data_IF_341248357010
#
_entry.id   IF_341248357010
#
_cell.length_a   1.000
_cell.length_b   1.000
_cell.length_c   1.000
_cell.angle_alpha   90.00
_cell.angle_beta   90.00
_cell.angle_gamma   90.00
#
_symmetry.space_group_name_H-M   'P 1'
#
loop_
_entity.id
_entity.type
_entity.pdbx_description
1 polymer ?
#
# COMPACT_ATOMS: atom_id res chain seq x y z
N UNK A 1 11.97 87.23 18.29
CA UNK A 1 11.38 86.50 17.93
C UNK A 1 12.14 85.43 17.65
N UNK A 2 12.02 83.81 18.70
CA UNK A 2 13.00 83.22 17.94
C UNK A 2 12.12 82.11 17.77
N UNK A 3 12.12 81.65 16.33
CA UNK A 3 11.25 80.00 16.23
C UNK A 3 11.79 79.09 16.27
N UNK A 4 11.54 78.03 16.84
CA UNK A 4 11.93 76.89 17.22
C UNK A 4 11.21 75.93 16.29
N UNK A 5 12.02 75.56 15.60
CA UNK A 5 11.76 74.02 14.25
C UNK A 5 11.91 73.04 14.97
N UNK A 6 10.36 72.24 15.31
CA UNK A 6 10.11 71.12 15.90
C UNK A 6 10.49 69.98 14.37
N UNK A 7 11.65 69.11 14.43
CA UNK A 7 12.56 67.90 13.73
C UNK A 7 11.39 66.70 14.19
N UNK A 8 10.30 66.42 13.56
CA UNK A 8 9.72 65.00 13.51
C UNK A 8 10.29 64.50 12.94
N UNK A 9 11.24 63.08 13.77
CA UNK A 9 11.91 62.02 13.43
C UNK A 9 10.76 61.13 12.69
N UNK A 10 10.15 60.53 11.48
CA UNK A 10 9.75 59.10 11.13
C UNK A 10 10.37 58.29 11.25
N UNK A 11 10.37 57.45 12.79
CA UNK A 11 10.99 55.84 13.11
C UNK A 11 10.13 55.19 11.92
N UNK A 12 10.49 54.61 11.05
CA UNK A 12 9.76 53.51 10.01
C UNK A 12 10.62 52.52 10.81
N UNK A 13 9.56 51.87 11.25
CA UNK A 13 9.73 50.23 12.02
C UNK A 13 9.42 49.46 10.43
N UNK A 14 10.99 49.26 9.95
CA UNK A 14 10.47 47.93 9.09
C UNK A 14 9.85 46.91 9.79
N UNK A 15 9.08 46.20 9.83
CA UNK A 15 8.40 44.66 10.72
C UNK A 15 8.58 43.86 9.66
N UNK A 16 9.89 43.44 9.60
CA UNK A 16 10.20 42.30 8.81
C UNK A 16 9.36 40.84 9.17
N UNK A 17 8.08 41.06 8.53
CA UNK A 17 7.15 39.64 9.00
C UNK A 17 8.01 38.43 8.02
N UNK A 18 8.87 37.98 8.96
CA UNK A 18 9.19 36.35 9.32
C UNK A 18 7.67 35.50 8.38
N UNK A 19 8.23 35.33 7.02
CA UNK A 19 7.13 34.18 6.58
C UNK A 19 7.49 33.10 7.67
N UNK A 20 6.89 32.67 8.29
CA UNK A 20 6.78 31.02 9.00
C UNK A 20 6.16 30.61 8.04
N UNK A 21 5.96 29.63 7.66
CA UNK A 21 5.12 28.89 7.34
C UNK A 21 3.75 28.31 8.08
N UNK A 22 3.20 29.17 7.69
CA UNK A 22 2.30 28.99 8.22
C UNK A 22 1.19 27.44 7.39
N UNK A 23 1.39 26.69 8.35
CA UNK A 23 1.32 24.94 8.47
C UNK A 23 -0.37 25.32 8.16
N UNK A 24 -0.62 25.19 7.03
CA UNK A 24 -2.43 24.58 6.20
C UNK A 24 -2.68 24.12 7.63
N UNK A 25 -4.15 24.66 7.95
CA UNK A 25 -4.44 24.45 8.85
C UNK A 25 -5.86 22.73 8.58
N UNK A 26 -5.43 21.66 9.38
CA UNK A 26 -5.41 20.87 8.53
C UNK A 26 -7.11 20.43 8.82
N UNK A 27 -7.73 20.05 7.96
CA UNK A 27 -9.28 19.53 8.17
C UNK A 27 -9.48 18.44 8.72
N UNK A 28 -8.67 17.66 8.69
CA UNK A 28 -8.80 15.78 9.78
C UNK A 28 -9.05 15.95 11.25
N UNK A 29 -10.01 15.62 11.34
CA UNK A 29 -10.13 15.58 12.89
C UNK A 29 -9.44 14.29 13.90
N UNK A 30 -8.35 14.43 14.29
CA UNK A 30 -7.63 13.32 14.84
C UNK A 30 -8.49 12.77 16.14
N UNK A 31 -8.36 11.37 16.28
CA UNK A 31 -9.13 10.73 17.30
C UNK A 31 -7.88 10.60 18.46
N UNK A 32 -8.65 9.93 19.63
CA UNK A 32 -8.29 9.74 20.97
C UNK A 32 -6.97 8.82 20.77
N UNK A 33 -6.72 8.38 19.57
CA UNK A 33 -5.38 7.37 19.36
C UNK A 33 -4.38 8.23 18.79
N UNK A 34 -4.61 9.42 18.35
CA UNK A 34 -3.76 10.09 17.76
C UNK A 34 -4.08 10.15 16.39
N UNK A 35 -4.46 9.25 15.48
CA UNK A 35 -4.96 9.04 14.36
C UNK A 35 -5.86 9.67 13.56
N UNK A 36 -5.93 9.61 12.48
CA UNK A 36 -6.91 10.43 11.71
C UNK A 36 -7.90 9.83 12.25
N UNK A 37 -9.10 10.55 12.14
CA UNK A 37 -10.68 9.57 12.49
C UNK A 37 -11.18 8.95 10.67
N UNK A 38 -10.58 9.15 9.92
CA UNK A 38 -10.49 8.41 8.51
C UNK A 38 -9.37 7.33 8.67
N UNK A 39 -8.45 7.29 9.18
CA UNK A 39 -7.49 6.43 9.12
C UNK A 39 -8.10 5.01 10.51
N UNK A 40 -8.34 5.77 11.24
CA UNK A 40 -9.68 4.90 12.66
C UNK A 40 -10.74 3.88 12.08
N UNK A 41 -11.27 4.36 10.81
CA UNK A 41 -12.45 3.98 10.16
C UNK A 41 -11.71 2.56 9.29
N UNK A 42 -10.30 2.66 8.78
CA UNK A 42 -9.92 2.20 7.82
C UNK A 42 -9.64 1.05 8.15
N UNK A 43 -9.26 0.77 9.42
CA UNK A 43 -8.83 -0.21 10.68
C UNK A 43 -10.18 -0.84 10.50
N UNK A 44 -10.95 -0.43 11.10
CA UNK A 44 -12.47 -1.15 11.76
C UNK A 44 -13.23 -1.60 10.04
N UNK A 45 -13.01 -0.68 9.08
CA UNK A 45 -13.86 -0.97 7.84
C UNK A 45 -13.16 -2.00 6.98
N UNK A 46 -11.74 -1.89 7.45
CA UNK A 46 -11.14 -3.56 6.28
C UNK A 46 -11.38 -4.33 6.89
N UNK A 47 -11.55 -4.23 8.39
CA UNK A 47 -11.99 -6.19 8.72
C UNK A 47 -13.66 -6.07 8.36
N UNK A 48 -14.66 -5.30 8.23
CA UNK A 48 -15.84 -5.56 8.56
C UNK A 48 -16.20 -6.01 6.89
N UNK A 49 -15.05 -5.12 6.42
CA UNK A 49 -15.38 -5.74 4.40
C UNK A 49 -15.22 -6.83 3.90
N UNK A 50 -14.18 -7.71 4.56
CA UNK A 50 -14.13 -8.86 4.48
C UNK A 50 -15.07 -9.88 4.79
N UNK A 51 -16.33 -9.55 5.54
CA UNK A 51 -17.26 -10.22 5.28
C UNK A 51 -18.48 -9.90 4.42
N UNK A 52 -18.47 -8.65 3.71
CA UNK A 52 -19.16 -8.38 2.34
C UNK A 52 -18.32 -8.94 0.92
N UNK A 53 -17.07 -9.13 0.91
CA UNK A 53 -16.46 -9.38 -0.28
C UNK A 53 -14.99 -9.55 0.18
N UNK A 54 -14.06 -9.37 -1.12
CA UNK A 54 -12.83 -9.64 -1.34
C UNK A 54 -12.64 -8.28 -2.01
N UNK A 55 -11.33 -6.99 -1.70
CA UNK A 55 -11.22 -6.03 -2.44
C UNK A 55 -9.92 -6.87 -3.33
N UNK A 56 -10.66 -6.66 -4.50
CA UNK A 56 -9.73 -6.59 -5.80
C UNK A 56 -8.91 -5.60 -6.21
N UNK A 57 -7.55 -5.91 -5.81
CA UNK A 57 -6.32 -5.20 -6.29
C UNK A 57 -4.99 -5.45 -7.10
N UNK A 58 -4.78 -4.62 -7.31
CA UNK A 58 -3.33 -4.37 -8.17
C UNK A 58 -1.91 -4.03 -7.59
N UNK A 59 -0.56 -4.16 -7.75
CA UNK A 59 0.44 -3.53 -7.49
C UNK A 59 0.67 -3.08 -8.73
N UNK A 60 0.57 -0.59 -7.97
CA UNK A 60 0.95 0.06 -9.51
C UNK A 60 -0.45 -0.25 -10.58
N UNK A 61 -1.78 -0.90 -10.14
CA UNK A 61 -2.85 -1.33 -11.21
C UNK A 61 -3.21 0.42 -12.07
N UNK A 62 -3.18 1.83 -11.15
CA UNK A 62 -3.47 2.85 -12.59
C UNK A 62 -2.01 3.33 -12.30
N UNK A 63 -0.90 2.84 -12.47
CA UNK A 63 0.14 3.57 -12.56
C UNK A 63 0.96 3.32 -13.65
N UNK A 64 1.38 1.92 -13.81
CA UNK A 64 1.81 0.92 -14.69
C UNK A 64 0.79 0.10 -15.56
N UNK A 65 0.67 -0.67 -16.53
CA UNK A 65 0.50 -1.98 -17.08
C UNK A 65 1.08 -2.10 -18.70
N UNK A 66 0.60 -3.19 -19.51
CA UNK A 66 1.47 -3.50 -20.75
C UNK A 66 1.45 -2.19 -21.96
N UNK A 67 2.39 -1.76 -22.01
CA UNK A 67 2.92 -0.73 -23.08
C UNK A 67 2.86 0.20 -22.27
N UNK A 68 2.74 0.59 -21.58
CA UNK A 68 2.80 1.97 -20.61
C UNK A 68 2.79 2.16 -19.30
N UNK A 69 3.35 3.45 -19.26
CA UNK A 69 3.45 3.90 -17.60
C UNK A 69 2.71 5.71 -17.63
N UNK A 70 2.34 5.69 -16.54
CA UNK A 70 1.09 7.04 -16.26
C UNK A 70 2.19 8.23 -15.99
N UNK A 71 3.33 8.11 -15.79
CA UNK A 71 4.37 9.26 -15.59
C UNK A 71 5.07 9.61 -16.86
N UNK A 72 5.01 9.11 -17.75
CA UNK A 72 5.28 9.16 -19.47
C UNK A 72 4.03 9.61 -20.23
N UNK A 73 2.82 9.13 -20.35
CA UNK A 73 2.12 9.70 -20.68
C UNK A 73 0.40 9.94 -19.69
N UNK A 74 0.00 11.30 -19.71
CA UNK A 74 -1.34 11.95 -19.10
C UNK A 74 -2.13 11.34 -19.34
N UNK A 75 -2.62 10.06 -18.92
CA UNK A 75 -4.17 9.00 -18.86
C UNK A 75 -4.40 8.49 -18.03
N UNK A 76 -5.62 8.43 -18.17
CA UNK A 76 -6.55 7.39 -17.23
C UNK A 76 -6.07 6.71 -17.36
N UNK A 77 -5.36 5.83 -17.99
CA UNK A 77 -5.28 4.09 -18.54
C UNK A 77 -5.12 2.98 -17.28
N UNK A 78 -5.87 2.10 -17.43
CA UNK A 78 -5.65 0.92 -15.99
C UNK A 78 -6.16 0.06 -17.13
N UNK A 79 -5.08 -1.53 -17.15
CA UNK A 79 -5.20 -2.85 -18.02
C UNK A 79 -6.83 -3.34 -17.31
N UNK A 80 -6.85 -3.29 -15.75
CA UNK A 80 -7.82 -4.05 -15.68
C UNK A 80 -9.40 -3.22 -15.74
N UNK A 81 -9.73 -2.09 -15.71
CA UNK A 81 -10.55 -1.25 -16.46
C UNK A 81 -10.84 -1.23 -17.89
N UNK A 82 -9.60 -1.01 -18.66
CA UNK A 82 -9.93 -1.13 -19.71
C UNK A 82 -10.40 -3.07 -20.45
N UNK A 83 -10.41 -3.75 -19.92
CA UNK A 83 -10.41 -5.26 -19.86
C UNK A 83 -11.69 -5.48 -19.41
N UNK A 84 -12.00 -5.35 -18.31
CA UNK A 84 -13.45 -5.59 -17.46
C UNK A 84 -14.38 -4.54 -17.08
N UNK A 85 -13.99 -3.44 -17.20
CA UNK A 85 -14.67 -2.18 -16.69
C UNK A 85 -14.71 -1.60 -15.41
N UNK A 86 -13.96 -2.25 -14.67
CA UNK A 86 -13.44 -1.87 -13.16
C UNK A 86 -12.32 -1.71 -12.73
N UNK A 87 -11.91 -0.44 -12.13
CA UNK A 87 -10.70 -0.25 -11.52
C UNK A 87 -10.37 -1.27 -10.79
N UNK A 88 -8.78 -1.49 -10.01
CA UNK A 88 -8.45 -2.15 -8.90
C UNK A 88 -8.97 -1.58 -7.64
N UNK A 89 -10.02 -2.14 -6.88
CA UNK A 89 -10.16 -1.58 -5.38
C UNK A 89 -8.92 -1.51 -4.34
N UNK A 90 -7.88 -2.04 -4.42
CA UNK A 90 -6.95 -1.91 -4.20
C UNK A 90 -5.66 -1.37 -4.33
N UNK A 91 -4.74 -0.58 -4.37
CA UNK A 91 -3.66 -0.46 -5.37
C UNK A 91 -2.35 -0.36 -3.88
N UNK A 92 -1.65 -1.29 -4.68
CA UNK A 92 -0.13 -1.47 -4.19
C UNK A 92 1.02 -0.45 -4.22
N UNK A 93 2.28 -0.52 -3.38
CA UNK A 93 3.22 0.47 -3.73
C UNK A 93 4.31 0.10 -3.25
N UNK A 94 5.58 0.24 -3.55
CA UNK A 94 7.17 -0.04 -3.18
C UNK A 94 7.82 1.50 -2.29
N UNK A 95 7.90 1.33 -1.50
CA UNK A 95 8.59 2.81 -0.87
C UNK A 95 9.99 2.72 -0.89
N UNK A 96 10.94 1.66 -1.08
CA UNK A 96 12.19 1.76 -1.05
C UNK A 96 12.80 2.58 -1.94
N UNK A 97 14.18 3.13 -1.50
CA UNK A 97 14.69 4.05 -1.99
C UNK A 97 14.27 5.76 -1.54
N UNK A 98 13.25 5.74 -0.99
CA UNK A 98 12.28 7.15 -0.58
C UNK A 98 13.95 7.64 0.86
N UNK A 99 13.93 6.74 1.77
CA UNK A 99 14.86 6.78 2.71
C UNK A 99 15.78 7.60 2.47
N UNK A 100 16.74 7.24 0.92
CA UNK A 100 18.19 7.70 0.35
C UNK A 100 17.95 8.67 -0.27
N UNK A 101 16.67 9.78 -0.15
CA UNK A 101 16.13 11.04 -0.73
C UNK A 101 16.19 10.42 -2.62
N UNK A 102 16.32 9.35 -2.67
CA UNK A 102 16.27 9.12 -4.44
C UNK A 102 14.57 9.70 -4.99
N UNK A 103 14.82 9.81 -6.30
CA UNK A 103 13.54 10.10 -6.86
C UNK A 103 12.67 9.38 -7.30
N UNK A 104 12.88 7.93 -7.45
CA UNK A 104 11.95 6.71 -7.79
C UNK A 104 11.95 5.57 -6.77
N UNK A 105 11.64 4.67 -6.45
CA UNK A 105 11.64 3.58 -5.77
C UNK A 105 12.67 2.93 -6.55
N UNK A 106 12.71 1.32 -5.74
CA UNK A 106 13.63 0.24 -5.67
C UNK A 106 12.51 -0.37 -7.93
N UNK A 107 11.54 -0.22 -7.78
CA UNK A 107 10.75 -0.53 -9.31
C UNK A 107 10.88 0.31 -10.22
N UNK A 108 11.52 1.95 -10.44
CA UNK A 108 11.70 2.62 -11.23
C UNK A 108 10.98 3.56 -11.25
N UNK A 109 9.72 2.79 -10.22
CA UNK A 109 8.38 4.29 -10.64
C UNK A 109 8.76 5.98 -9.80
N UNK A 110 8.40 6.58 -10.06
CA UNK A 110 8.94 8.29 -9.65
C UNK A 110 7.83 8.01 -8.29
N UNK A 111 8.53 8.59 -7.27
CA UNK A 111 7.78 9.17 -6.11
C UNK A 111 6.63 10.00 -6.42
N UNK A 112 6.99 11.12 -7.04
CA UNK A 112 5.58 12.20 -7.48
C UNK A 112 4.49 11.45 -8.30
N UNK A 113 5.04 10.35 -8.93
CA UNK A 113 3.44 9.85 -9.55
C UNK A 113 3.11 8.80 -8.48
N UNK A 114 4.01 8.18 -7.49
CA UNK A 114 3.08 7.27 -6.92
C UNK A 114 2.19 8.26 -5.88
N UNK A 115 2.74 9.47 -5.23
CA UNK A 115 1.83 10.24 -4.55
C UNK A 115 0.67 10.81 -5.28
N UNK A 116 0.96 11.37 -6.60
CA UNK A 116 -0.12 11.43 -7.43
C UNK A 116 -1.51 10.75 -7.60
N UNK A 117 -1.05 9.34 -7.64
CA UNK A 117 -1.95 8.08 -8.05
C UNK A 117 -3.05 8.14 -6.46
N UNK A 118 -1.48 7.98 -5.29
CA UNK A 118 -2.53 7.68 -4.01
C UNK A 118 -3.50 8.94 -3.83
N UNK A 119 -3.76 9.92 -4.14
CA UNK A 119 -4.45 10.91 -3.65
C UNK A 119 -5.50 10.91 -4.62
N UNK A 120 -5.60 10.52 -6.00
CA UNK A 120 -6.54 10.26 -7.18
C UNK A 120 -7.37 8.68 -6.79
N UNK A 121 -6.75 7.61 -6.29
CA UNK A 121 -7.59 6.33 -5.63
C UNK A 121 -8.09 6.60 -4.40
N UNK A 122 -7.19 7.54 -3.24
CA UNK A 122 -7.92 7.88 -2.22
C UNK A 122 -9.51 8.40 -2.52
N UNK A 123 -9.24 9.66 -3.24
CA UNK A 123 -10.36 10.16 -3.22
C UNK A 123 -11.69 9.24 -4.62
N UNK A 124 -11.49 8.60 -4.84
CA UNK A 124 -12.60 7.44 -5.53
C UNK A 124 -13.09 6.11 -4.39
N UNK A 125 -12.25 6.64 -2.73
CA UNK A 125 -12.45 5.44 -1.61
C UNK A 125 -11.71 4.20 -1.74
N UNK A 126 -10.70 4.07 -2.51
CA UNK A 126 -10.02 2.70 -2.56
C UNK A 126 -8.95 2.67 -1.81
N UNK A 127 -8.77 1.08 -0.83
CA UNK A 127 -7.38 1.04 -0.47
C UNK A 127 -5.95 1.02 -0.92
N UNK A 128 -5.13 1.81 -0.22
CA UNK A 128 -4.03 2.16 -0.50
C UNK A 128 -2.98 0.99 0.64
N UNK A 129 -1.92 0.59 -0.41
CA UNK A 129 -1.07 -0.44 0.43
C UNK A 129 0.69 -0.28 -0.01
N UNK A 130 0.95 0.13 0.97
CA UNK A 130 2.43 0.44 1.08
C UNK A 130 3.32 -0.32 1.43
N UNK A 131 4.65 -1.01 0.95
CA UNK A 131 5.26 -1.65 1.26
C UNK A 131 6.68 -0.72 1.94
N UNK A 132 7.39 -0.97 3.19
CA UNK A 132 9.00 -0.57 3.14
C UNK A 132 9.60 -1.34 3.55
N UNK A 133 10.62 -2.06 2.14
CA UNK A 133 12.05 -2.69 2.34
C UNK A 133 13.08 -1.70 2.63
N UNK A 134 13.25 -1.40 4.18
CA UNK A 134 14.34 -0.52 4.71
C UNK A 134 15.74 -0.96 4.16
N UNK A 135 16.72 -0.30 3.91
CA UNK A 135 17.96 -0.85 3.53
C UNK A 135 18.93 -0.60 5.03
N UNK A 136 19.73 -1.62 5.08
CA UNK A 136 20.54 -2.03 6.22
C UNK A 136 21.19 -0.70 6.55
N UNK A 137 20.80 -0.38 7.95
CA UNK A 137 21.55 1.04 8.77
C UNK A 137 22.94 1.19 9.54
N UNK A 138 23.20 -0.89 9.33
CA UNK A 138 24.12 -1.48 10.15
C UNK A 138 24.24 -1.23 11.50
N UNK A 139 23.23 -0.85 12.27
CA UNK A 139 23.56 -0.95 13.90
C UNK A 139 24.07 1.05 14.19
N UNK A 140 23.56 1.60 13.21
CA UNK A 140 23.53 3.15 13.61
C UNK A 140 22.60 3.91 13.34
N UNK A 141 21.95 4.23 14.92
CA UNK A 141 20.53 4.37 15.48
C UNK A 141 20.38 6.20 14.91
N UNK A 142 21.30 6.67 14.57
CA UNK A 142 21.29 8.64 14.06
C UNK A 142 20.52 8.02 12.25
N UNK A 143 21.15 6.80 11.98
CA UNK A 143 20.87 6.60 10.15
C UNK A 143 19.31 6.14 10.45
N UNK A 144 19.45 5.01 11.47
CA UNK A 144 17.76 4.61 11.54
C UNK A 144 16.32 5.70 11.09
N UNK A 145 17.12 6.85 12.63
CA UNK A 145 16.19 7.74 12.87
C UNK A 145 15.61 8.58 11.10
N UNK A 146 17.09 8.72 10.69
CA UNK A 146 17.22 9.56 9.22
C UNK A 146 16.27 8.94 8.42
N UNK A 147 16.04 7.69 7.81
CA UNK A 147 15.40 7.17 7.44
C UNK A 147 13.95 6.96 7.88
N UNK A 148 13.51 6.91 8.64
CA UNK A 148 12.01 6.59 8.81
C UNK A 148 11.59 8.18 9.45
N UNK A 149 12.19 9.51 9.46
CA UNK A 149 12.13 10.83 9.04
C UNK A 149 11.80 10.94 7.68
N UNK A 150 12.86 10.18 6.92
CA UNK A 150 12.04 10.66 5.36
C UNK A 150 11.04 9.86 5.32
N UNK A 151 10.65 8.57 4.91
CA UNK A 151 9.36 8.18 5.39
C UNK A 151 8.32 8.43 5.51
N UNK A 152 8.54 9.65 6.87
CA UNK A 152 7.77 10.16 7.28
C UNK A 152 7.07 11.41 7.25
N UNK A 153 8.16 11.95 6.55
CA UNK A 153 8.25 13.29 5.40
C UNK A 153 7.30 13.52 4.31
N UNK A 154 7.29 11.68 3.64
CA UNK A 154 6.82 11.67 2.23
C UNK A 154 5.42 10.98 2.62
N UNK A 155 5.14 10.29 3.45
CA UNK A 155 3.74 10.23 4.17
C UNK A 155 2.82 10.97 4.63
N UNK A 156 3.66 11.92 5.17
CA UNK A 156 2.95 13.59 5.43
C UNK A 156 2.70 14.26 4.17
N UNK A 157 2.91 14.13 2.77
CA UNK A 157 2.70 14.83 1.79
C UNK A 157 1.32 14.02 1.32
N UNK A 158 0.71 12.70 1.99
CA UNK A 158 -0.16 11.90 1.07
C UNK A 158 -1.29 12.80 1.69
N UNK A 159 -1.74 14.26 1.47
CA UNK A 159 -2.88 14.72 1.53
C UNK A 159 -3.18 15.99 0.48
N UNK A 160 -4.87 16.17 0.61
CA UNK A 160 -4.69 16.98 -0.54
C UNK A 160 -4.62 18.49 -0.46
N UNK A 161 -4.89 19.45 -1.08
CA UNK A 161 -5.46 20.86 -0.72
C UNK A 161 -5.79 21.25 0.20
N UNK A 162 -7.05 20.39 1.31
CA UNK A 162 -7.49 20.36 2.37
C UNK A 162 -6.51 20.05 3.66
N UNK A 163 -5.66 19.50 3.75
CA UNK A 163 -4.50 18.67 4.16
C UNK A 163 -5.12 17.56 4.53
N UNK A 164 -6.67 16.89 3.93
CA UNK A 164 -6.91 15.77 4.32
C UNK A 164 -5.75 14.60 4.04
N UNK A 165 -6.00 13.70 4.96
CA UNK A 165 -4.81 13.08 5.01
C UNK A 165 -5.21 11.59 4.15
N UNK A 166 -4.43 10.89 3.01
CA UNK A 166 -5.00 9.68 2.76
C UNK A 166 -4.43 8.38 4.01
N UNK A 167 -5.70 7.75 4.47
CA UNK A 167 -5.33 6.56 5.12
C UNK A 167 -4.23 5.53 4.51
N UNK A 168 -3.47 5.16 4.78
CA UNK A 168 -2.44 4.07 3.89
C UNK A 168 -2.01 2.65 5.21
N UNK A 169 -2.53 1.61 4.54
CA UNK A 169 -1.84 0.10 5.19
C UNK A 169 -0.01 0.37 4.63
N UNK A 170 0.76 0.29 5.67
CA UNK A 170 2.10 0.30 6.03
C UNK A 170 2.42 -0.97 6.38
N UNK A 171 3.04 -1.89 5.30
CA UNK A 171 3.60 -2.83 5.89
C UNK A 171 5.03 -2.67 6.13
N UNK A 172 5.74 -2.60 7.04
CA UNK A 172 6.83 -2.14 7.67
C UNK A 172 7.90 -3.67 7.58
N UNK A 173 9.23 -3.52 7.00
CA UNK A 173 9.98 -4.68 6.50
C UNK A 173 9.61 -5.98 6.24
N UNK A 174 8.96 -5.87 5.21
CA UNK A 174 8.19 -7.02 4.59
C UNK A 174 9.41 -8.42 4.75
N UNK A 175 8.52 -9.26 4.97
CA UNK A 175 9.76 -10.26 5.03
C UNK A 175 9.98 -11.56 3.74
N UNK A 176 10.62 -11.36 3.13
CA UNK A 176 11.01 -11.34 1.60
C UNK A 176 11.95 -12.64 1.36
N UNK A 177 12.85 -12.98 2.51
CA UNK A 177 13.90 -13.86 2.65
C UNK A 177 15.22 -12.97 1.85
N UNK A 178 15.39 -11.94 1.54
CA UNK A 178 16.25 -11.35 0.77
C UNK A 178 16.61 -10.55 1.75
N UNK A 179 15.52 -9.37 2.21
CA UNK A 179 16.23 -8.22 3.14
C UNK A 179 17.18 -8.47 4.00
N UNK A 180 17.86 -7.86 4.50
CA UNK A 180 18.98 -8.11 5.82
C UNK A 180 18.37 -8.35 7.07
N UNK A 181 17.28 -7.86 7.63
CA UNK A 181 16.14 -7.65 8.74
C UNK A 181 15.69 -9.08 8.48
N UNK A 182 15.54 -9.86 7.83
CA UNK A 182 14.84 -11.73 7.35
C UNK A 182 16.32 -12.43 8.12
N UNK A 183 17.18 -11.80 8.31
CA UNK A 183 18.31 -12.91 9.28
C UNK A 183 17.98 -12.60 10.75
N UNK A 184 17.43 -11.63 11.46
CA UNK A 184 16.89 -11.30 12.53
C UNK A 184 15.83 -12.49 13.00
N UNK A 185 16.02 -12.50 14.82
CA UNK A 185 15.27 -13.93 15.51
C UNK A 185 14.14 -12.90 15.57
N UNK A 186 12.97 -13.51 15.61
CA UNK A 186 11.60 -12.82 16.37
C UNK A 186 12.11 -11.04 17.13
N UNK A 187 12.46 -11.71 18.00
CA UNK A 187 12.07 -10.60 19.39
C UNK A 187 13.33 -9.33 18.38
N UNK A 188 14.31 -9.80 18.13
CA UNK A 188 15.07 -8.49 16.86
C UNK A 188 14.63 -7.99 16.08
N UNK A 189 14.18 -8.98 15.43
CA UNK A 189 13.24 -8.55 14.60
C UNK A 189 11.43 -7.43 14.97
N UNK A 190 11.04 -7.78 15.95
CA UNK A 190 10.05 -6.92 16.75
C UNK A 190 10.11 -5.75 17.33
N UNK A 191 11.74 -5.84 18.10
CA UNK A 191 12.49 -4.54 18.81
C UNK A 191 11.99 -3.23 17.81
N UNK A 192 12.78 -3.92 16.45
CA UNK A 192 13.19 -3.30 15.28
C UNK A 192 11.77 -2.52 14.88
N UNK A 193 10.92 -3.60 14.55
CA UNK A 193 9.54 -2.71 13.98
C UNK A 193 8.88 -2.08 14.94
N UNK A 194 9.08 -2.63 16.19
CA UNK A 194 8.51 -1.14 17.36
C UNK A 194 9.17 0.31 17.15
N UNK A 195 10.63 0.14 17.33
CA UNK A 195 11.48 1.13 17.20
C UNK A 195 10.67 2.03 16.00
N UNK A 196 10.46 1.57 14.73
CA UNK A 196 10.27 2.52 13.40
C UNK A 196 9.15 2.91 13.80
N UNK A 197 8.31 2.10 14.52
CA UNK A 197 6.67 2.91 14.82
C UNK A 197 6.60 3.97 15.42
N UNK A 198 7.15 3.91 16.73
CA UNK A 198 7.70 4.69 17.55
C UNK A 198 8.04 5.79 17.28
N UNK A 199 9.08 5.99 16.34
CA UNK A 199 9.60 7.24 15.43
C UNK A 199 8.88 7.72 14.72
N UNK A 200 8.05 7.14 13.74
CA UNK A 200 7.26 7.18 12.92
C UNK A 200 5.65 8.33 13.60
N UNK A 201 5.53 7.60 14.95
CA UNK A 201 4.82 8.41 15.87
C UNK A 201 5.43 9.99 16.62
N UNK A 202 6.63 9.73 16.90
CA UNK A 202 7.14 10.85 17.03
C UNK A 202 7.47 12.44 16.03
N UNK A 203 7.20 11.33 14.91
CA UNK A 203 7.41 12.30 13.62
C UNK A 203 5.77 12.86 13.27
N UNK A 204 4.68 12.47 14.10
CA UNK A 204 3.35 12.80 14.45
C UNK A 204 2.78 12.24 12.73
N UNK A 205 3.07 10.90 12.05
CA UNK A 205 2.19 10.26 11.23
C UNK A 205 1.23 9.46 11.83
N UNK A 206 -0.30 10.62 11.07
CA UNK A 206 -1.19 10.13 11.92
C UNK A 206 -2.32 9.39 11.21
N UNK A 207 -1.68 8.94 9.47
CA UNK A 207 -2.64 8.61 8.87
C UNK A 207 -2.15 7.19 7.91
N UNK A 208 -1.43 6.14 9.23
CA UNK A 208 -0.67 4.69 8.74
C UNK A 208 -1.71 4.12 9.73
N UNK A 209 -1.93 2.49 9.06
CA UNK A 209 -2.68 1.19 9.64
C UNK A 209 -1.60 0.55 8.95
N UNK A 210 -0.75 -0.41 10.61
CA UNK A 210 0.25 -0.99 10.36
C UNK A 210 0.36 -2.45 9.69
N UNK A 211 0.76 -2.95 8.61
CA UNK A 211 0.71 -4.37 8.61
C UNK A 211 1.72 -5.35 8.58
N UNK A 212 1.61 -6.61 8.80
CA UNK A 212 3.21 -7.38 8.46
C UNK A 212 2.65 -7.93 7.18
N UNK A 213 3.99 -7.92 6.71
CA UNK A 213 3.82 -8.52 5.49
C UNK A 213 5.38 -9.88 5.07
N UNK A 214 4.37 -10.89 4.96
CA UNK A 214 5.65 -12.36 4.71
C UNK A 214 5.51 -12.88 3.49
N UNK A 215 6.18 -13.15 3.04
CA UNK A 215 6.75 -14.14 1.29
C UNK A 215 6.23 -15.74 1.66
N UNK A 216 5.30 -15.96 1.68
CA UNK A 216 4.99 -17.37 1.73
C UNK A 216 6.14 -17.83 0.83
N UNK A 217 6.87 -19.23 1.69
CA UNK A 217 7.56 -20.40 1.16
C UNK A 217 7.14 -21.44 1.25
N UNK A 218 6.90 -22.88 0.34
CA UNK A 218 6.17 -23.65 0.49
C UNK A 218 6.91 -24.52 1.19
N UNK A 219 5.81 -25.09 2.10
CA UNK A 219 6.23 -25.95 3.28
C UNK A 219 7.01 -25.24 4.59
N UNK A 220 6.86 -23.99 4.72
CA UNK A 220 7.39 -22.99 5.61
C UNK A 220 6.36 -22.48 6.49
N UNK A 221 6.48 -22.54 7.57
CA UNK A 221 5.23 -22.18 8.63
C UNK A 221 5.58 -20.77 8.90
N UNK A 222 4.27 -19.89 8.70
CA UNK A 222 4.18 -18.57 8.49
C UNK A 222 3.95 -17.75 10.04
N UNK A 223 4.26 -16.57 9.98
CA UNK A 223 4.19 -15.74 11.25
C UNK A 223 4.83 -15.59 12.37
N UNK A 224 6.14 -16.62 12.11
CA UNK A 224 7.12 -16.88 13.10
C UNK A 224 7.99 -15.53 13.77
N UNK A 225 7.77 -14.65 12.88
CA UNK A 225 8.14 -13.10 13.26
C UNK A 225 7.45 -12.06 13.44
N UNK A 226 5.93 -12.64 13.14
CA UNK A 226 5.22 -11.48 13.53
C UNK A 226 5.33 -10.84 15.08
N UNK A 227 5.48 -9.32 14.84
CA UNK A 227 5.65 -8.33 16.29
C UNK A 227 5.08 -8.49 16.91
N UNK A 228 3.63 -8.90 16.70
CA UNK A 228 2.82 -9.21 18.19
C UNK A 228 2.59 -7.71 19.20
N UNK A 229 2.92 -6.38 18.26
CA UNK A 229 2.89 -5.43 18.77
C UNK A 229 1.90 -3.97 17.37
N UNK A 230 0.96 -3.24 17.93
CA UNK A 230 0.33 -2.76 17.18
C UNK A 230 0.22 -2.98 15.92
N UNK A 231 -0.03 -4.29 15.22
CA UNK A 231 -0.55 -4.92 13.83
C UNK A 231 -1.47 -4.93 13.68
N UNK A 232 -2.50 -4.18 12.45
CA UNK A 232 -3.80 -4.21 12.54
C UNK A 232 -4.13 -5.27 10.81
N UNK A 233 -3.19 -5.07 10.26
CA UNK A 233 -3.17 -5.76 8.59
C UNK A 233 -2.24 -7.27 8.71
N UNK A 234 -2.28 -8.37 8.19
CA UNK A 234 -1.40 -9.00 7.53
C UNK A 234 -1.78 -9.38 6.16
N UNK A 235 -0.55 -9.19 5.60
CA UNK A 235 -0.47 -9.75 4.11
C UNK A 235 0.59 -10.92 4.05
N UNK A 236 -0.09 -11.69 3.25
CA UNK A 236 0.83 -12.46 2.86
C UNK A 236 1.00 -12.78 1.47
N UNK A 237 2.43 -12.98 0.60
CA UNK A 237 2.63 -12.50 -0.34
C UNK A 237 3.12 -14.19 -1.04
N UNK A 238 2.85 -14.48 -2.28
CA UNK A 238 3.06 -15.81 -2.78
C UNK A 238 2.69 -15.42 -4.89
N UNK A 239 4.06 -15.28 -5.08
CA UNK A 239 4.06 -15.33 -6.15
C UNK A 239 4.80 -16.08 -7.15
N UNK A 240 4.64 -16.39 -8.36
CA UNK A 240 5.49 -17.36 -9.29
C UNK A 240 5.62 -16.39 -10.47
N UNK A 241 7.17 -17.29 -10.72
CA UNK A 241 7.43 -16.52 -11.77
C UNK A 241 7.26 -16.99 -13.30
N UNK A 242 7.33 -16.69 -14.38
CA UNK A 242 6.83 -17.55 -15.82
C UNK A 242 7.79 -18.59 -16.12
N UNK A 243 9.04 -18.61 -15.54
CA UNK A 243 10.34 -19.29 -15.33
C UNK A 243 9.89 -20.44 -14.63
N UNK A 244 9.30 -20.60 -13.82
CA UNK A 244 9.03 -21.56 -12.82
C UNK A 244 7.50 -22.09 -12.21
N UNK A 245 6.70 -22.07 -13.25
CA UNK A 245 5.00 -22.05 -13.41
C UNK A 245 4.82 -23.63 -13.02
N UNK A 246 3.86 -24.04 -11.54
CA UNK A 246 3.87 -24.96 -10.65
C UNK A 246 2.34 -24.79 -10.13
N UNK A 247 1.27 -25.37 -11.40
CA UNK A 247 -0.08 -25.02 -10.56
C UNK A 247 -0.52 -25.70 -9.54
N UNK A 248 -0.02 -27.25 -9.38
CA UNK A 248 -0.66 -28.15 -8.43
C UNK A 248 0.14 -27.29 -6.81
N UNK A 249 1.29 -27.08 -7.63
CA UNK A 249 1.90 -25.86 -5.87
C UNK A 249 1.74 -24.86 -5.98
N UNK A 250 1.03 -24.15 -7.05
CA UNK A 250 0.36 -23.02 -6.59
C UNK A 250 -0.65 -23.06 -5.47
N UNK A 251 -1.85 -23.88 -6.23
CA UNK A 251 -3.12 -24.39 -5.97
C UNK A 251 -3.17 -24.75 -4.46
N UNK A 252 -2.11 -25.46 -3.74
CA UNK A 252 -1.28 -25.93 -2.37
C UNK A 252 -1.29 -25.24 -1.88
N UNK A 253 -0.57 -24.17 -1.94
CA UNK A 253 0.62 -22.86 -1.62
C UNK A 253 -0.61 -22.08 -1.03
N UNK A 254 -1.40 -21.69 -2.06
CA UNK A 254 -3.06 -20.56 -1.77
C UNK A 254 -3.90 -21.33 -0.32
N UNK A 255 -4.20 -22.57 -0.48
CA UNK A 255 -4.63 -23.17 0.38
C UNK A 255 -3.93 -23.24 1.59
N UNK A 256 -2.49 -23.83 1.98
CA UNK A 256 -1.54 -23.38 2.77
C UNK A 256 -1.70 -22.00 3.46
N UNK A 257 -1.85 -20.73 2.37
CA UNK A 257 -1.75 -19.60 3.02
C UNK A 257 -2.76 -19.09 4.28
N UNK A 258 -3.86 -19.87 3.29
CA UNK A 258 -4.94 -19.30 4.03
C UNK A 258 -5.25 -20.23 5.18
N UNK A 259 -5.15 -21.39 5.34
CA UNK A 259 -5.23 -22.08 6.13
C UNK A 259 -4.22 -21.93 7.79
N UNK A 260 -3.24 -20.82 7.62
CA UNK A 260 -1.80 -20.32 8.13
C UNK A 260 -2.28 -19.17 8.78
N UNK A 261 -3.01 -18.51 8.30
CA UNK A 261 -2.89 -16.82 7.84
C UNK A 261 -3.97 -16.11 8.02
N UNK A 262 -5.23 -17.06 7.80
CA UNK A 262 -6.58 -16.64 8.03
C UNK A 262 -6.98 -16.57 9.98
N UNK A 263 -6.88 -17.98 10.32
CA UNK A 263 -7.15 -18.15 11.58
C UNK A 263 -6.24 -17.47 12.78
N UNK A 264 -5.01 -17.40 12.40
CA UNK A 264 -3.86 -16.17 13.14
C UNK A 264 -4.41 -15.03 13.10
N UNK A 265 -4.74 -14.37 11.93
CA UNK A 265 -5.21 -13.22 11.77
C UNK A 265 -6.43 -12.77 12.50
N UNK A 266 -7.35 -14.01 12.44
CA UNK A 266 -8.65 -13.66 13.12
C UNK A 266 -8.18 -13.67 15.19
N UNK A 267 -7.65 -14.48 15.38
CA UNK A 267 -6.70 -14.71 16.64
C UNK A 267 -6.42 -13.28 17.00
N UNK A 268 -5.43 -12.64 16.37
CA UNK A 268 -4.62 -10.99 16.75
C UNK A 268 -6.41 -10.31 16.41
N UNK A 269 -7.05 -10.21 15.74
CA UNK A 269 -8.23 -9.28 15.43
C UNK A 269 -7.23 -8.46 14.33
N UNK A 270 -6.85 -9.02 13.30
CA UNK A 270 -6.04 -8.70 12.66
C UNK A 270 -7.25 -8.20 10.82
N UNK A 271 -6.81 -8.06 9.70
CA UNK A 271 -7.32 -8.07 8.49
C UNK A 271 -6.46 -8.86 8.03
N UNK A 272 -6.77 -10.02 7.54
CA UNK A 272 -6.32 -11.08 6.22
C UNK A 272 -6.65 -10.29 4.75
N UNK A 273 -5.08 -10.28 4.22
CA UNK A 273 -4.89 -9.83 2.63
C UNK A 273 -3.86 -10.72 2.28
N UNK A 274 -3.81 -10.70 1.19
CA UNK A 274 -3.07 -11.67 0.56
C UNK A 274 -2.70 -11.05 -1.22
N UNK A 275 -1.49 -11.06 -1.39
CA UNK A 275 -0.72 -10.99 -2.76
C UNK A 275 -0.32 -11.56 -3.64
N UNK A 276 -0.61 -12.11 -4.59
CA UNK A 276 -0.53 -13.62 -5.46
C UNK A 276 -0.80 -13.09 -6.81
N UNK A 277 -0.48 -14.28 -7.78
CA UNK A 277 -0.66 -14.71 -8.99
C UNK A 277 0.36 -15.30 -9.68
N UNK A 278 0.69 -15.83 -11.07
CA UNK A 278 1.56 -16.02 -11.73
C UNK A 278 1.97 -15.24 -12.68
N UNK A 279 3.06 -14.80 -12.85
CA UNK A 279 3.48 -14.22 -13.94
C UNK A 279 3.19 -14.72 -15.23
N UNK A 280 2.96 -13.93 -16.32
CA UNK A 280 2.44 -14.18 -17.52
C UNK A 280 1.83 -15.42 -17.93
N UNK A 281 1.05 -15.93 -17.06
CA UNK A 281 0.38 -17.45 -17.27
C UNK A 281 -0.93 -17.27 -18.35
N UNK A 282 -0.53 -18.58 -19.42
CA UNK A 282 -1.26 -18.88 -20.56
C UNK A 282 -2.69 -18.53 -20.44
N UNK A 283 -2.99 -19.46 -18.95
CA UNK A 283 -4.47 -20.11 -19.01
C UNK A 283 -4.77 -19.44 -17.65
N UNK A 284 -6.15 -18.48 -17.71
CA UNK A 284 -6.31 -17.77 -16.93
C UNK A 284 -7.73 -18.49 -15.89
N UNK A 285 -7.50 -19.87 -16.02
CA UNK A 285 -8.66 -20.87 -14.80
C UNK A 285 -7.79 -20.69 -13.21
N UNK A 286 -6.96 -20.34 -13.26
CA UNK A 286 -6.30 -20.05 -11.72
C UNK A 286 -7.18 -18.78 -10.67
N UNK A 287 -7.61 -18.13 -11.74
CA UNK A 287 -8.73 -17.09 -11.01
C UNK A 287 -9.69 -17.37 -11.16
N UNK A 288 -10.67 -18.29 -11.28
CA UNK A 288 -11.61 -19.44 -11.33
C UNK A 288 -11.72 -20.59 -10.69
N UNK A 289 -10.81 -21.68 -10.92
CA UNK A 289 -10.46 -22.36 -10.25
C UNK A 289 -9.78 -22.40 -8.95
N UNK A 290 -9.00 -21.59 -8.70
CA UNK A 290 -8.00 -21.75 -7.73
C UNK A 290 -7.99 -20.45 -7.06
N UNK A 291 -8.34 -19.29 -7.04
CA UNK A 291 -8.83 -17.78 -6.28
C UNK A 291 -9.91 -17.73 -5.62
N UNK A 292 -11.45 -18.20 -7.00
CA UNK A 292 -12.72 -17.34 -6.69
C UNK A 292 -13.19 -18.63 -5.39
N UNK A 293 -12.78 -19.84 -5.43
CA UNK A 293 -13.08 -21.08 -4.15
C UNK A 293 -12.51 -20.34 -2.98
N UNK A 294 -11.75 -20.06 -3.14
CA UNK A 294 -10.87 -19.74 -1.75
C UNK A 294 -11.83 -18.58 -1.11
N UNK A 295 -11.95 -16.98 -2.19
CA UNK A 295 -12.75 -16.13 -1.62
C UNK A 295 -13.96 -15.89 -1.22
N UNK A 296 -14.30 -17.23 -2.07
CA UNK A 296 -15.69 -17.93 -1.87
C UNK A 296 -16.06 -18.06 -0.41
N UNK A 297 -15.04 -18.66 0.60
CA UNK A 297 -15.19 -19.76 1.50
C UNK A 297 -14.83 -19.28 2.95
N UNK A 298 -13.94 -17.99 2.58
CA UNK A 298 -12.75 -17.49 3.39
C UNK A 298 -13.39 -15.88 3.17
N UNK A 299 -13.07 -15.07 4.68
CA UNK A 299 -13.30 -13.40 4.76
C UNK A 299 -12.11 -13.21 4.36
N UNK A 300 -11.06 -12.56 3.22
CA UNK A 300 -10.12 -12.31 2.78
C UNK A 300 -10.31 -10.62 2.31
N UNK A 301 -9.60 -9.95 3.09
CA UNK A 301 -10.12 -8.39 3.39
C UNK A 301 -9.69 -7.62 1.86
N UNK A 302 -8.81 -8.33 1.13
CA UNK A 302 -8.25 -7.92 -0.10
C UNK A 302 -7.17 -8.89 -0.85
N UNK A 303 -8.04 -9.21 -1.52
CA UNK A 303 -6.55 -9.98 -3.13
C UNK A 303 -5.87 -9.18 -3.81
N UNK A 304 -4.90 -8.76 -4.06
CA UNK A 304 -3.67 -8.24 -5.03
C UNK A 304 -2.77 -9.23 -5.60
N UNK A 305 -3.20 -8.34 -6.90
CA UNK A 305 -1.84 -9.33 -8.12
C UNK A 305 -0.87 -8.32 -8.02
N UNK A 306 0.07 -9.26 -8.86
CA UNK A 306 1.31 -8.33 -8.92
C UNK A 306 1.03 -7.28 -10.14
N UNK A 307 2.35 -6.23 -10.75
CA UNK A 307 2.37 -5.63 -11.55
C UNK A 307 2.30 -6.00 -12.65
N UNK A 308 1.74 -5.04 -13.47
CA UNK A 308 1.70 -5.35 -14.73
C UNK A 308 2.39 -4.06 -15.44
N UNK A 309 3.49 -4.29 -16.30
CA UNK A 309 4.53 -3.72 -16.29
C UNK A 309 5.45 -4.25 -18.04
N UNK A 310 5.99 -3.21 -18.41
CA UNK A 310 6.85 -3.93 -19.62
C UNK A 310 6.27 -3.89 -20.93
N UNK A 311 7.17 -3.73 -22.03
CA UNK A 311 6.57 -4.11 -23.55
C UNK A 311 5.53 -5.49 -23.59
N UNK A 312 4.75 -5.81 -24.74
CA UNK A 312 3.98 -6.75 -24.76
C UNK A 312 5.08 -8.06 -25.09
N UNK A 313 6.27 -7.14 -25.88
CA UNK A 313 7.09 -8.42 -26.43
C UNK A 313 7.71 -9.11 -25.09
N UNK A 314 8.14 -8.81 -24.18
CA UNK A 314 8.87 -9.08 -22.64
C UNK A 314 7.77 -9.25 -21.44
N UNK A 315 6.89 -9.59 -21.54
CA UNK A 315 5.07 -10.02 -21.06
C UNK A 315 5.60 -10.20 -19.57
N UNK A 316 5.25 -9.18 -18.95
CA UNK A 316 5.02 -9.18 -17.50
C UNK A 316 3.79 -8.93 -16.68
N UNK A 317 3.07 -9.60 -16.50
CA UNK A 317 1.75 -9.52 -15.83
C UNK A 317 1.45 -10.38 -15.46
N UNK A 318 0.51 -10.18 -14.00
CA UNK A 318 -0.31 -10.72 -13.16
C UNK A 318 -1.81 -10.76 -13.45
N UNK A 319 -2.30 -9.97 -14.30
CA UNK A 319 -3.55 -9.69 -14.31
C UNK A 319 -4.14 -9.94 -16.55
N UNK A 320 -4.84 -10.35 -16.97
CA UNK A 320 -4.85 -10.11 -18.20
C UNK A 320 -5.10 -8.55 -18.49
N UNK A 321 -4.80 -8.04 -19.67
CA UNK A 321 -4.71 -6.86 -19.98
C UNK A 321 -5.46 -6.59 -21.55
N UNK A 322 -6.17 -5.54 -22.05
CA UNK A 322 -6.32 -5.29 -23.48
C UNK A 322 -5.41 -6.36 -24.22
N UNK A 323 -5.93 -6.87 -25.06
CA UNK A 323 -4.83 -7.74 -26.46
C UNK A 323 -4.94 -8.90 -26.32
N UNK A 324 -4.95 -9.32 -25.22
CA UNK A 324 -4.86 -10.89 -24.76
C UNK A 324 -5.88 -11.96 -25.24
N UNK A 325 -5.64 -13.08 -25.57
CA UNK A 325 -6.66 -13.88 -26.06
C UNK A 325 -7.92 -14.09 -25.04
N UNK A 326 -9.10 -14.71 -25.74
CA UNK A 326 -9.86 -15.15 -24.58
C UNK A 326 -9.57 -15.70 -23.47
N UNK A 327 -8.45 -17.41 -24.19
CA UNK A 327 -8.46 -17.93 -23.19
C UNK A 327 -7.44 -17.63 -22.48
N UNK A 328 -6.99 -16.42 -22.24
CA UNK A 328 -5.97 -15.54 -21.01
C UNK A 328 -7.45 -14.91 -20.18
N UNK A 329 -8.26 -14.51 -20.52
CA UNK A 329 -9.32 -13.69 -19.83
C UNK A 329 -10.46 -14.13 -19.34
N UNK A 330 -10.47 -15.48 -19.69
CA UNK A 330 -12.14 -15.88 -19.18
C UNK A 330 -11.90 -16.71 -17.48
N UNK A 331 -11.38 -16.90 -17.67
CA UNK A 331 -11.68 -17.42 -15.73
C UNK A 331 -11.25 -15.99 -14.84
N UNK A 332 -10.29 -15.13 -15.75
CA UNK A 332 -10.41 -13.91 -14.88
C UNK A 332 -12.03 -12.93 -14.59
N UNK A 333 -12.93 -12.92 -16.40
CA UNK A 333 -14.09 -12.77 -15.86
C UNK A 333 -14.68 -13.45 -15.19
N UNK A 334 -14.80 -14.55 -15.13
CA UNK A 334 -15.34 -15.41 -13.73
C UNK A 334 -15.36 -14.63 -12.74
N UNK A 335 -14.09 -14.60 -11.97
CA UNK A 335 -13.36 -14.00 -10.96
C UNK A 335 -14.33 -12.58 -10.97
N UNK A 336 -14.10 -11.62 -12.06
CA UNK A 336 -14.59 -10.34 -12.00
C UNK A 336 -16.22 -10.06 -11.48
N UNK A 337 -16.82 -11.05 -12.08
CA UNK A 337 -18.29 -11.19 -12.46
C UNK A 337 -19.20 -12.12 -11.07
N UNK A 338 -18.24 -12.81 -9.97
CA UNK A 338 -18.68 -12.75 -8.95
C UNK A 338 -18.77 -11.70 -7.86
N UNK A 339 -20.20 -12.16 -7.20
CA UNK A 339 -20.50 -10.82 -5.89
C UNK A 339 -19.04 -11.07 -5.11
N UNK A 340 -18.46 -11.79 -4.69
CA UNK A 340 -17.51 -12.12 -3.66
C UNK A 340 -16.13 -10.68 -4.02
N UNK A 341 -16.30 -10.29 -5.17
CA UNK A 341 -15.42 -9.11 -5.94
C UNK A 341 -15.40 -8.14 -5.86
N UNK A 342 -15.07 -7.46 -4.86
CA UNK A 342 -15.38 -5.90 -5.13
C UNK A 342 -14.31 -4.98 -5.35
N UNK A 343 -14.80 -4.36 -6.65
CA UNK A 343 -13.54 -3.27 -7.60
C UNK A 343 -14.16 -2.12 -7.00
N UNK A 344 -13.37 -1.12 -7.13
CA UNK A 344 -13.29 0.22 -6.78
C UNK A 344 -14.33 1.02 -6.87
N UNK A 345 -15.23 0.50 -8.19
CA UNK A 345 -16.61 1.45 -8.83
C UNK A 345 -17.63 0.75 -8.06
N UNK A 346 -17.32 -0.50 -7.17
CA UNK A 346 -18.12 -0.70 -6.22
C UNK A 346 -18.42 -0.87 -4.60
N UNK A 347 -16.93 0.37 -4.41
CA UNK A 347 -16.24 0.31 -3.10
C UNK A 347 -16.89 1.41 -2.41
N UNK A 348 -17.60 1.46 -1.07
CA UNK A 348 -18.07 2.40 -0.88
C UNK A 348 -18.00 2.47 0.85
N UNK A 349 -17.67 2.93 1.86
CA UNK A 349 -17.49 3.53 2.96
C UNK A 349 -16.13 3.10 3.93
N UNK A 350 -15.31 2.80 2.52
CA UNK A 350 -14.03 2.53 3.47
C UNK A 350 -13.74 3.33 4.39
N UNK A 351 -13.72 4.71 4.49
CA UNK A 351 -12.75 6.08 5.02
C UNK A 351 -13.74 6.41 5.85
N UNK A 352 -15.04 5.69 5.84
CA UNK A 352 -16.54 6.52 7.14
C UNK A 352 -17.21 6.05 8.37
N UNK A 353 -17.36 6.98 9.11
CA UNK A 353 -18.07 5.98 10.28
C UNK A 353 -18.93 5.18 9.52
N UNK A 354 -19.22 3.98 10.34
CA UNK A 354 -20.31 3.07 9.88
C UNK A 354 -21.09 3.15 11.48
#
# INVERSE_FOLDING_TARGET
>A
MRIRYFILIFAALLAFSSCGDKKKKSYDEIAMSGLTIRTENLKTNLKAFANKGTLIGQMYGTLSGMGWYRWECDSDRCDMKALCGYRPAANGYELAGIESGKQQNADGVPFKAIREDVLNHFRKGGLLIMNWTMPNYNGDEDKLEEYTQQVAKYLDTMQDGYGIKAPVVLNLLPIDGKAWYCQLNAEDYSKLYQKIQDCLSDEEVTNVVYGYSETYQPGKKLMERYPDHNIDVINITYLQSKDAINLPLYQKSIKDIVAQALPFAQEHNNAFGMTTGIESIGDSSIFADILLPELKQHHIAYLMFGRNAGEPINEHYYTPYPGVSNSKTHGFMELVNDEVSVFLEKLNGLYLEH
#
